data_IF_776408505741
#
_entry.id   IF_776408505741
#
_cell.length_a   1.000
_cell.length_b   1.000
_cell.length_c   1.000
_cell.angle_alpha   90.00
_cell.angle_beta   90.00
_cell.angle_gamma   90.00
#
_symmetry.space_group_name_H-M   'P 1'
#
loop_
_entity.id
_entity.type
_entity.pdbx_description
1 polymer ?
#
# COMPACT_ATOMS: atom_id res chain seq x y z
N UNK A 1 23.26 -8.65 0.65
CA UNK A 1 24.26 -8.57 -0.72
C UNK A 1 23.56 -8.43 -1.89
N UNK A 2 23.80 -7.59 -2.54
CA UNK A 2 23.20 -7.73 -3.96
C UNK A 2 23.22 -8.21 -4.96
N UNK A 3 22.65 -9.01 -6.06
CA UNK A 3 22.65 -10.04 -7.21
C UNK A 3 22.09 -9.23 -8.25
N UNK A 4 22.87 -9.76 -9.34
CA UNK A 4 22.56 -8.78 -10.93
C UNK A 4 22.36 -10.07 -12.26
N UNK A 5 21.83 -9.05 -12.87
CA UNK A 5 21.77 -9.59 -14.45
C UNK A 5 23.33 -9.61 -15.47
N UNK A 6 23.95 -10.09 -15.44
CA UNK A 6 24.84 -9.16 -16.93
C UNK A 6 24.87 -10.25 -17.92
N UNK A 7 24.31 -9.31 -19.05
CA UNK A 7 24.99 -9.39 -20.47
C UNK A 7 25.78 -9.04 -21.39
N UNK A 8 26.56 -9.66 -22.21
CA UNK A 8 27.35 -9.34 -23.06
C UNK A 8 26.93 -8.27 -23.61
N UNK A 9 27.57 -7.29 -23.67
CA UNK A 9 27.48 -5.99 -24.74
C UNK A 9 27.11 -6.70 -26.39
N UNK A 10 25.85 -5.91 -26.57
CA UNK A 10 25.20 -6.27 -27.46
C UNK A 10 24.35 -7.34 -27.46
N UNK A 11 24.35 -8.27 -26.63
CA UNK A 11 23.81 -9.59 -26.58
C UNK A 11 22.37 -8.77 -25.58
N UNK A 12 21.24 -9.44 -25.89
CA UNK A 12 20.06 -9.97 -25.04
C UNK A 12 20.00 -10.85 -24.72
N UNK A 13 20.68 -12.19 -25.16
CA UNK A 13 20.22 -13.40 -24.40
C UNK A 13 21.39 -14.23 -23.56
N UNK A 14 21.23 -15.20 -23.29
CA UNK A 14 22.11 -15.52 -21.60
C UNK A 14 22.71 -15.12 -20.72
N UNK A 15 21.95 -14.07 -20.65
CA UNK A 15 22.38 -13.61 -19.36
C UNK A 15 22.23 -14.41 -18.05
N UNK A 16 23.79 -14.02 -17.27
CA UNK A 16 24.31 -14.69 -15.88
C UNK A 16 23.71 -13.84 -14.70
N UNK A 17 23.17 -14.30 -13.54
CA UNK A 17 23.26 -14.16 -12.74
C UNK A 17 24.47 -13.70 -11.68
N UNK A 18 25.17 -12.95 -11.50
CA UNK A 18 26.46 -12.39 -10.28
C UNK A 18 26.42 -11.97 -9.37
N UNK A 19 26.36 -11.95 -8.25
CA UNK A 19 26.70 -11.86 -6.93
C UNK A 19 27.72 -9.90 -6.58
N UNK A 20 27.27 -9.11 -6.49
CA UNK A 20 27.94 -8.44 -6.24
C UNK A 20 28.49 -8.27 -4.72
N UNK A 21 29.90 -8.14 -4.97
CA UNK A 21 30.78 -8.63 -4.23
C UNK A 21 31.08 -6.96 -3.64
N UNK A 22 32.14 -6.45 -2.71
CA UNK A 22 32.70 -5.60 -2.33
C UNK A 22 33.31 -4.49 -3.43
N UNK A 23 34.07 -4.52 -4.23
CA UNK A 23 34.62 -4.17 -5.32
C UNK A 23 34.27 -4.12 -6.79
N UNK A 24 34.45 -3.32 -7.92
CA UNK A 24 33.93 -3.39 -9.17
C UNK A 24 34.90 -4.03 -9.66
N UNK A 25 36.65 -4.76 -9.43
CA UNK A 25 36.94 -5.53 -9.86
C UNK A 25 36.88 -6.95 -9.71
N UNK A 26 36.24 -7.08 -8.32
CA UNK A 26 35.46 -8.60 -7.81
C UNK A 26 34.33 -9.02 -8.65
N UNK A 27 33.78 -7.90 -9.08
CA UNK A 27 32.37 -8.28 -9.83
C UNK A 27 33.09 -8.43 -11.37
N UNK A 28 34.03 -8.01 -12.06
CA UNK A 28 34.12 -7.71 -13.43
C UNK A 28 35.46 -9.22 -13.77
N UNK A 29 35.93 -9.79 -12.12
CA UNK A 29 36.56 -10.88 -12.09
C UNK A 29 35.37 -12.44 -12.30
N UNK A 30 33.95 -12.20 -11.92
CA UNK A 30 32.91 -12.77 -11.27
C UNK A 30 32.42 -13.27 -12.41
N UNK A 31 32.19 -11.32 -13.32
CA UNK A 31 31.34 -12.18 -14.82
C UNK A 31 32.27 -12.41 -15.60
N UNK A 32 33.43 -12.25 -15.53
CA UNK A 32 34.80 -12.52 -16.91
C UNK A 32 34.68 -14.41 -16.85
N UNK A 33 34.68 -14.54 -15.36
CA UNK A 33 34.81 -16.32 -15.64
C UNK A 33 33.47 -16.98 -15.47
N UNK A 34 31.87 -16.37 -15.29
CA UNK A 34 30.86 -16.73 -15.68
C UNK A 34 30.65 -16.48 -16.98
N UNK A 35 30.55 -15.99 -17.92
CA UNK A 35 30.51 -15.09 -19.31
C UNK A 35 31.66 -15.40 -20.38
N UNK A 36 32.90 -16.46 -19.44
CA UNK A 36 33.74 -16.30 -19.97
C UNK A 36 34.42 -15.35 -21.40
N UNK A 37 34.65 -14.39 -21.04
CA UNK A 37 34.93 -13.01 -21.92
C UNK A 37 36.38 -11.84 -20.50
N UNK A 38 36.55 -11.75 -21.27
CA UNK A 38 37.90 -10.45 -20.86
C UNK A 38 36.81 -8.52 -20.23
N UNK A 39 36.32 -9.39 -19.17
CA UNK A 39 35.22 -8.00 -18.45
C UNK A 39 35.92 -6.59 -18.03
N UNK A 40 36.28 -5.67 -18.58
CA UNK A 40 36.81 -4.37 -18.55
C UNK A 40 36.24 -3.42 -17.86
N UNK A 41 34.50 -3.11 -18.59
CA UNK A 41 33.57 -2.11 -18.78
C UNK A 41 32.22 -2.59 -18.08
N UNK A 42 31.51 -1.92 -17.78
CA UNK A 42 30.18 -2.40 -17.29
C UNK A 42 28.74 -1.21 -17.53
N UNK A 43 27.87 -1.58 -18.13
CA UNK A 43 27.14 -0.48 -18.85
C UNK A 43 25.52 -0.53 -18.33
N UNK A 44 25.00 0.62 -18.01
CA UNK A 44 23.43 0.13 -17.94
C UNK A 44 22.54 -0.19 -19.10
N UNK A 45 21.47 -0.20 -19.24
CA UNK A 45 20.77 -0.67 -20.87
C UNK A 45 20.45 0.39 -21.32
N UNK A 46 20.68 1.96 -20.69
CA UNK A 46 20.62 3.25 -20.99
C UNK A 46 22.30 3.53 -21.98
N UNK A 47 23.08 2.26 -21.54
CA UNK A 47 24.50 2.79 -22.01
C UNK A 47 25.60 3.85 -20.90
N UNK A 48 25.20 3.67 -20.00
CA UNK A 48 26.21 4.78 -18.82
C UNK A 48 26.67 3.79 -18.34
N UNK A 49 27.97 3.73 -18.33
CA UNK A 49 28.96 3.28 -18.12
C UNK A 49 28.84 3.54 -16.61
N UNK A 50 29.41 2.40 -15.47
CA UNK A 50 29.23 1.97 -14.11
C UNK A 50 30.67 1.77 -13.52
N UNK A 51 31.14 2.89 -12.87
CA UNK A 51 32.18 3.19 -12.30
C UNK A 51 32.38 2.90 -10.67
N UNK A 52 31.21 3.01 -10.13
CA UNK A 52 30.71 2.74 -8.57
C UNK A 52 29.80 1.36 -8.41
N UNK A 53 30.37 0.33 -7.41
CA UNK A 53 29.45 -0.55 -7.44
C UNK A 53 28.46 0.16 -6.15
N UNK A 54 28.52 1.22 -5.50
CA UNK A 54 27.59 1.68 -4.77
C UNK A 54 25.87 2.15 -5.75
N UNK A 55 26.63 2.29 -6.93
CA UNK A 55 25.07 2.71 -7.87
C UNK A 55 24.30 1.48 -8.77
N UNK A 56 24.85 0.25 -8.13
CA UNK A 56 24.28 -0.59 -8.60
C UNK A 56 23.14 -1.20 -7.56
N UNK A 57 22.22 -1.59 -8.17
CA UNK A 57 20.64 -2.09 -7.23
C UNK A 57 20.53 -3.53 -7.36
N UNK A 58 19.86 -3.96 -6.01
CA UNK A 58 19.71 -5.56 -6.57
C UNK A 58 18.26 -5.51 -7.91
N UNK A 59 19.03 -6.54 -8.57
CA UNK A 59 18.05 -7.43 -9.45
C UNK A 59 18.27 -6.30 -11.04
N UNK A 60 19.55 -5.27 -10.90
CA UNK A 60 19.92 -4.81 -12.20
C UNK A 60 20.39 -5.59 -13.01
N UNK A 61 19.74 -4.97 -14.43
CA UNK A 61 20.14 -5.42 -15.79
C UNK A 61 21.49 -4.84 -16.46
N UNK A 62 23.06 -5.37 -16.35
CA UNK A 62 24.19 -4.84 -16.81
C UNK A 62 24.43 -5.20 -17.85
N UNK A 63 25.27 -5.06 -18.24
CA UNK A 63 26.18 -5.37 -19.62
C UNK A 63 27.62 -4.83 -19.95
N UNK A 64 28.39 -6.74 -19.76
CA UNK A 64 29.79 -6.10 -19.74
C UNK A 64 30.41 -6.04 -21.12
N UNK A 65 31.20 -5.32 -21.45
CA UNK A 65 32.20 -5.21 -22.48
C UNK A 65 33.49 -5.48 -22.54
N UNK A 66 34.53 -5.90 -23.24
CA UNK A 66 35.96 -6.36 -23.41
C UNK A 66 36.88 -5.10 -23.61
N UNK A 67 36.10 -3.91 -23.06
CA UNK A 67 36.79 -2.65 -23.83
C UNK A 67 36.21 -1.76 -25.00
N UNK A 68 34.97 -2.37 -25.49
CA UNK A 68 34.33 -2.18 -26.54
C UNK A 68 33.21 -0.87 -25.94
N UNK A 69 33.48 -0.15 -26.58
CA UNK A 69 31.59 1.31 -26.54
C UNK A 69 30.50 0.57 -26.38
N UNK A 70 29.11 0.58 -25.57
CA UNK A 70 28.17 0.06 -25.16
C UNK A 70 27.51 -0.11 -26.60
N UNK A 71 27.12 -1.55 -26.53
CA UNK A 71 25.87 -1.39 -28.08
C UNK A 71 24.57 -2.30 -27.24
N UNK A 72 23.74 -1.82 -28.33
CA UNK A 72 22.31 -2.23 -27.72
C UNK A 72 21.75 -3.53 -28.31
N UNK A 73 21.36 -4.37 -27.25
CA UNK A 73 21.42 -5.61 -27.94
C UNK A 73 20.27 -6.05 -29.15
N UNK A 74 20.89 -6.41 -30.29
CA UNK A 74 20.10 -6.58 -31.51
C UNK A 74 19.02 -7.95 -31.31
N UNK A 75 18.39 -7.85 -31.15
CA UNK A 75 17.05 -9.00 -31.28
C UNK A 75 17.30 -9.54 -32.46
N UNK A 76 17.69 -11.03 -32.60
CA UNK A 76 17.66 -11.87 -33.35
C UNK A 76 16.92 -11.89 -34.53
N UNK A 77 16.97 -11.21 -35.53
CA UNK A 77 16.19 -11.29 -36.79
C UNK A 77 15.19 -12.50 -37.13
N UNK A 78 13.82 -13.00 -37.21
CA UNK A 78 13.20 -14.34 -37.17
C UNK A 78 13.30 -14.93 -38.74
N UNK A 79 14.84 -15.68 -39.13
CA UNK A 79 15.46 -15.72 -40.29
C UNK A 79 15.96 -17.18 -40.67
N UNK A 80 16.72 -18.18 -39.84
CA UNK A 80 17.50 -18.80 -39.92
C UNK A 80 17.35 -20.19 -39.11
N UNK A 81 16.83 -21.29 -40.11
CA UNK A 81 16.74 -22.63 -39.20
C UNK A 81 17.94 -23.63 -39.36
N UNK A 82 18.35 -24.48 -38.23
CA UNK A 82 19.57 -25.46 -38.04
C UNK A 82 18.91 -26.58 -39.07
N UNK A 83 19.95 -27.19 -39.42
CA UNK A 83 19.49 -28.71 -39.62
C UNK A 83 19.27 -29.94 -39.44
N UNK A 84 18.09 -30.35 -39.98
CA UNK A 84 17.97 -32.02 -39.07
C UNK A 84 17.54 -32.45 -38.07
N UNK A 85 16.53 -32.92 -38.01
CA UNK A 85 16.32 -33.92 -37.41
C UNK A 85 14.77 -35.05 -38.18
N UNK A 86 14.57 -36.26 -38.42
CA UNK A 86 13.95 -37.05 -39.44
C UNK A 86 12.44 -37.50 -38.59
N UNK A 87 11.66 -37.64 -39.61
CA UNK A 87 10.95 -38.07 -39.41
C UNK A 87 9.11 -37.50 -38.82
N UNK A 88 7.92 -37.74 -39.84
CA UNK A 88 7.29 -38.68 -40.78
C UNK A 88 6.26 -37.75 -41.32
N UNK A 89 6.60 -38.10 -42.80
CA UNK A 89 5.09 -38.39 -43.92
C UNK A 89 3.51 -38.05 -43.05
N UNK A 90 2.98 -36.55 -43.54
CA UNK A 90 2.36 -37.32 -45.02
C UNK A 90 2.00 -36.41 -45.94
N UNK A 91 2.25 -36.50 -47.12
CA UNK A 91 2.16 -35.63 -48.38
C UNK A 91 0.97 -35.27 -48.83
N UNK A 92 1.14 -34.26 -50.27
CA UNK A 92 0.05 -33.85 -50.25
C UNK A 92 -0.93 -34.02 -51.19
N UNK A 93 -2.26 -33.90 -51.75
CA UNK A 93 -2.80 -33.93 -53.32
C UNK A 93 -3.06 -32.57 -53.51
N UNK A 94 -2.25 -32.74 -55.00
CA UNK A 94 -2.19 -31.70 -55.71
C UNK A 94 -3.28 -32.24 -56.94
N UNK A 95 -3.65 -30.52 -57.56
CA UNK A 95 -4.12 -30.80 -59.34
C UNK A 95 -5.51 -29.75 -59.18
N UNK A 96 -6.07 -28.87 -59.49
CA UNK A 96 -7.16 -28.36 -60.52
C UNK A 96 -6.86 -27.32 -60.76
N UNK A 97 -6.65 -27.84 -62.39
CA UNK A 97 -6.69 -25.97 -62.86
C UNK A 97 -8.22 -25.35 -63.43
N UNK A 98 -8.06 -24.12 -63.59
CA UNK A 98 -9.45 -23.57 -63.51
C UNK A 98 -10.76 -23.56 -64.76
N UNK A 99 -11.76 -23.82 -64.51
CA UNK A 99 -12.66 -22.92 -65.02
C UNK A 99 -13.09 -21.42 -65.24
N UNK A 100 -12.30 -20.44 -66.24
CA UNK A 100 -13.76 -19.50 -66.63
C UNK A 100 -14.79 -18.61 -65.93
N UNK A 101 -14.25 -17.13 -65.89
CA UNK A 101 -14.80 -15.88 -65.36
C UNK A 101 -16.36 -16.27 -64.87
N UNK A 102 -17.00 -15.89 -63.80
CA UNK A 102 -18.35 -15.22 -63.51
C UNK A 102 -18.15 -14.35 -62.51
N UNK A 103 -18.68 -13.37 -62.52
CA UNK A 103 -18.36 -12.25 -61.56
C UNK A 103 -19.64 -12.51 -60.51
N UNK A 104 -18.70 -12.08 -59.74
CA UNK A 104 -19.86 -11.84 -58.67
C UNK A 104 -19.54 -11.69 -57.07
N UNK A 105 -18.87 -10.81 -55.74
CA UNK A 105 -18.57 -10.96 -54.79
C UNK A 105 -17.88 -11.83 -54.08
N UNK A 106 -16.37 -11.36 -53.68
CA UNK A 106 -15.82 -11.95 -52.73
C UNK A 106 -16.24 -11.86 -51.61
N UNK A 107 -16.08 -12.34 -50.59
CA UNK A 107 -16.46 -11.99 -48.54
C UNK A 107 -14.92 -11.57 -49.01
N UNK A 108 -16.01 -9.94 -48.06
CA UNK A 108 -14.57 -8.40 -47.66
C UNK A 108 -14.14 -9.89 -46.08
N UNK A 109 -12.78 -10.10 -46.43
CA UNK A 109 -12.25 -9.93 -44.87
C UNK A 109 -12.50 -9.05 -44.04
N UNK A 110 -13.38 -9.22 -42.94
CA UNK A 110 -13.88 -8.33 -42.15
C UNK A 110 -13.18 -8.40 -41.11
N UNK A 111 -12.06 -8.24 -40.85
CA UNK A 111 -11.08 -8.20 -40.00
C UNK A 111 -9.90 -6.74 -40.28
N UNK A 112 -9.51 -6.30 -39.32
CA UNK A 112 -9.42 -4.77 -38.95
C UNK A 112 -8.25 -5.03 -38.13
N UNK A 113 -6.85 -4.69 -38.64
CA UNK A 113 -5.39 -4.76 -38.05
C UNK A 113 -5.19 -3.49 -37.44
N UNK A 114 -5.09 -2.74 -36.35
CA UNK A 114 -5.04 -1.90 -35.60
C UNK A 114 -3.15 -1.74 -34.96
N UNK A 115 -2.36 -0.75 -35.16
CA UNK A 115 -0.73 -0.65 -34.46
C UNK A 115 -1.32 0.67 -33.56
N UNK A 116 -1.50 0.35 -32.61
CA UNK A 116 -1.58 1.50 -31.52
C UNK A 116 -0.34 1.56 -30.64
N UNK A 117 0.47 2.37 -30.93
CA UNK A 117 1.86 3.09 -29.95
C UNK A 117 2.64 1.93 -30.32
N UNK A 118 2.44 1.09 -31.31
CA UNK A 118 3.94 -0.11 -31.35
C UNK A 118 3.33 -1.39 -31.15
N UNK A 119 1.98 -1.08 -30.53
CA UNK A 119 1.38 -2.76 -30.23
C UNK A 119 0.05 -3.38 -31.29
N UNK A 120 0.64 -4.24 -31.90
CA UNK A 120 -0.37 -4.83 -33.24
C UNK A 120 -1.99 -5.75 -32.24
N UNK A 121 -3.16 -5.47 -32.65
CA UNK A 121 -4.09 -5.53 -32.47
C UNK A 121 -5.23 -6.05 -33.13
N UNK A 122 -5.63 -7.44 -33.66
CA UNK A 122 -6.59 -7.28 -34.87
C UNK A 122 -8.01 -7.82 -34.19
N UNK A 123 -8.73 -7.22 -34.85
CA UNK A 123 -10.18 -6.92 -34.52
C UNK A 123 -11.35 -6.97 -35.87
N UNK A 124 -12.27 -7.24 -35.76
CA UNK A 124 -13.64 -6.81 -36.91
C UNK A 124 -13.87 -5.73 -37.24
N UNK A 125 -14.49 -5.63 -37.87
CA UNK A 125 -15.35 -4.18 -37.91
C UNK A 125 -16.20 -3.79 -37.57
N UNK A 126 -16.76 -5.16 -37.40
CA UNK A 126 -18.34 -5.21 -36.51
C UNK A 126 -17.78 -4.82 -35.09
N UNK A 127 -16.64 -5.22 -34.17
CA UNK A 127 -16.12 -4.96 -33.00
C UNK A 127 -16.83 -3.29 -32.68
N UNK A 128 -15.70 -2.76 -34.30
CA UNK A 128 -15.54 -1.15 -33.95
C UNK A 128 -16.56 -0.44 -33.87
N UNK A 129 -17.81 -1.06 -34.94
CA UNK A 129 -18.64 -0.06 -34.96
C UNK A 129 -20.19 -0.34 -34.27
N UNK A 130 -20.18 -1.78 -33.81
CA UNK A 130 -21.53 -2.37 -33.58
C UNK A 130 -21.73 -1.48 -31.95
N UNK A 131 -20.97 -1.33 -30.97
CA UNK A 131 -21.86 -0.97 -29.93
C UNK A 131 -21.57 0.60 -29.71
N UNK A 132 -20.63 1.35 -30.40
CA UNK A 132 -20.50 2.74 -30.34
C UNK A 132 -20.82 3.36 -31.73
N UNK A 133 -21.80 3.42 -32.30
CA UNK A 133 -21.85 3.53 -33.80
C UNK A 133 -21.33 5.33 -33.40
N UNK A 134 -21.77 6.46 -32.82
CA UNK A 134 -20.96 7.80 -32.84
C UNK A 134 -19.40 7.57 -32.24
N UNK A 135 -18.76 6.66 -31.43
CA UNK A 135 -17.05 6.30 -31.21
C UNK A 135 -16.56 7.22 -32.75
N UNK A 136 -15.24 7.32 -32.56
CA UNK A 136 -14.18 7.84 -33.56
C UNK A 136 -14.07 6.70 -34.35
N UNK A 137 -13.84 5.24 -33.72
CA UNK A 137 -13.49 4.41 -34.13
C UNK A 137 -14.69 3.80 -35.13
N UNK A 138 -15.90 3.78 -35.08
CA UNK A 138 -17.32 3.57 -35.67
C UNK A 138 -16.88 4.56 -37.14
N UNK A 139 -16.65 5.71 -36.43
CA UNK A 139 -16.64 6.83 -37.81
C UNK A 139 -15.43 6.70 -38.96
N UNK A 140 -14.11 5.72 -38.16
CA UNK A 140 -13.24 5.45 -39.28
C UNK A 140 -13.26 4.49 -40.01
N UNK A 141 -14.44 3.51 -39.44
CA UNK A 141 -14.25 2.36 -40.17
C UNK A 141 -15.80 1.93 -40.61
N UNK A 142 -16.90 2.65 -40.62
CA UNK A 142 -18.33 2.67 -41.00
C UNK A 142 -18.29 2.53 -42.47
N UNK A 143 -18.99 1.99 -43.51
CA UNK A 143 -19.30 1.90 -45.28
C UNK A 143 -19.49 3.58 -45.09
N UNK A 144 -20.53 4.39 -44.53
CA UNK A 144 -21.12 5.44 -45.14
C UNK A 144 -21.54 6.78 -45.04
N UNK A 145 -20.30 7.11 -43.70
CA UNK A 145 -19.98 8.30 -44.08
C UNK A 145 -18.71 8.31 -43.53
N UNK A 146 -18.28 9.10 -44.86
CA UNK A 146 -16.98 9.35 -45.28
C UNK A 146 -16.01 10.40 -44.38
N UNK A 147 -16.48 11.38 -43.51
CA UNK A 147 -15.95 12.20 -42.81
C UNK A 147 -14.97 12.00 -42.18
N UNK A 148 -14.24 10.66 -41.96
CA UNK A 148 -12.93 10.91 -40.92
C UNK A 148 -12.65 9.42 -41.63
N UNK A 149 -11.50 9.56 -42.20
CA UNK A 149 -10.74 8.67 -43.28
C UNK A 149 -9.75 7.75 -42.12
N UNK A 150 -9.40 6.44 -41.88
CA UNK A 150 -8.36 5.80 -41.18
C UNK A 150 -7.06 6.97 -41.21
N UNK A 151 -6.18 6.25 -40.55
CA UNK A 151 -4.54 6.27 -41.00
C UNK A 151 -4.24 5.65 -42.25
N UNK A 152 -3.34 6.29 -42.72
CA UNK A 152 -2.46 5.43 -43.53
C UNK A 152 -1.72 4.14 -43.17
N UNK A 153 -1.97 2.83 -43.80
CA UNK A 153 -1.39 1.38 -43.14
C UNK A 153 -0.04 1.42 -43.22
N UNK A 154 0.69 0.40 -42.34
CA UNK A 154 1.84 0.00 -42.59
C UNK A 154 1.92 -1.02 -44.01
N UNK A 155 3.61 -1.63 -44.03
CA UNK A 155 3.54 -2.69 -44.90
C UNK A 155 2.94 -3.76 -44.54
N UNK A 156 2.50 -4.23 -43.32
CA UNK A 156 1.57 -5.35 -42.63
C UNK A 156 0.01 -4.93 -43.26
N UNK A 157 -0.76 -3.34 -43.82
CA UNK A 157 -1.72 -3.10 -43.67
C UNK A 157 -2.24 -2.93 -42.12
N UNK A 158 -1.87 -2.54 -41.16
CA UNK A 158 -2.40 -1.96 -39.82
C UNK A 158 -2.59 -0.57 -40.08
N UNK A 159 -3.86 -0.14 -39.54
CA UNK A 159 -3.78 1.50 -39.37
C UNK A 159 -2.96 2.01 -37.87
N UNK A 160 -2.22 2.90 -38.19
CA UNK A 160 -1.48 3.73 -37.33
C UNK A 160 -2.44 4.56 -36.58
N UNK A 161 -2.33 4.07 -35.10
CA UNK A 161 -2.98 4.80 -33.79
C UNK A 161 -2.26 5.55 -32.85
N UNK A 162 -1.69 6.81 -32.69
CA UNK A 162 -0.54 7.16 -32.11
C UNK A 162 -0.93 7.34 -30.50
N UNK A 163 -1.05 6.65 -29.92
CA UNK A 163 -1.52 6.21 -28.21
C UNK A 163 -0.90 5.33 -27.50
N UNK A 164 -1.09 5.05 -26.35
CA UNK A 164 -0.93 4.29 -25.80
C UNK A 164 -1.82 2.75 -26.13
N UNK A 165 -0.73 1.86 -26.04
CA UNK A 165 -1.73 0.57 -26.03
C UNK A 165 -2.40 0.01 -24.86
N UNK A 166 -1.32 0.19 -23.46
CA UNK A 166 -1.77 -0.25 -22.44
C UNK A 166 -3.39 0.52 -21.77
N UNK A 167 -3.72 1.95 -22.08
CA UNK A 167 -5.14 2.47 -21.84
C UNK A 167 -6.17 2.23 -23.05
N UNK A 168 -5.53 1.71 -24.19
CA UNK A 168 -6.74 1.44 -25.02
C UNK A 168 -7.08 -0.21 -25.06
N UNK A 169 -6.56 -1.11 -24.65
CA UNK A 169 -6.61 -2.14 -24.61
C UNK A 169 -7.52 -2.92 -23.86
N UNK A 170 -8.01 -2.28 -22.98
CA UNK A 170 -9.34 -2.50 -21.90
C UNK A 170 -10.39 -2.02 -22.45
N UNK A 171 -10.43 -1.00 -23.04
CA UNK A 171 -11.67 -0.53 -24.59
C UNK A 171 -11.75 -0.87 -25.35
N UNK A 172 -10.77 -1.56 -26.08
CA UNK A 172 -11.18 -2.66 -27.35
C UNK A 172 -11.41 -4.08 -26.65
N UNK A 173 -11.41 -4.66 -25.44
CA UNK A 173 -11.99 -6.00 -24.93
C UNK A 173 -13.50 -5.21 -24.58
N UNK A 174 -13.99 -3.97 -24.18
CA UNK A 174 -15.15 -3.60 -23.94
C UNK A 174 -15.99 -3.71 -24.76
N UNK A 175 -15.37 -2.97 -25.81
CA UNK A 175 -15.91 -3.03 -27.47
C UNK A 175 -16.51 -4.44 -28.02
N UNK A 176 -15.84 -5.49 -27.36
CA UNK A 176 -15.75 -7.12 -27.83
C UNK A 176 -16.79 -7.21 -26.69
N UNK A 177 -16.53 -7.74 -25.49
CA UNK A 177 -17.90 -8.50 -24.72
C UNK A 177 -18.21 -7.54 -23.84
N UNK A 178 -18.71 -6.20 -23.63
CA UNK A 178 -19.31 -5.13 -22.86
C UNK A 178 -19.32 -4.94 -21.97
N UNK A 179 -18.09 -5.56 -21.20
CA UNK A 179 -18.08 -5.46 -19.79
C UNK A 179 -16.75 -4.65 -19.43
N UNK A 180 -16.02 -3.95 -18.60
CA UNK A 180 -15.28 -2.84 -18.53
C UNK A 180 -14.36 -3.67 -17.54
N UNK A 181 -13.34 -4.18 -17.76
CA UNK A 181 -12.21 -4.86 -16.72
C UNK A 181 -10.89 -4.56 -17.36
N UNK A 182 -10.53 -4.16 -15.80
CA UNK A 182 -9.23 -3.00 -15.93
C UNK A 182 -8.36 -4.32 -14.75
N UNK A 183 -7.14 -4.52 -15.20
CA UNK A 183 -6.10 -5.28 -14.51
C UNK A 183 -5.83 -3.82 -13.20
N UNK A 184 -5.65 -5.24 -12.29
CA UNK A 184 -4.92 -4.07 -11.29
C UNK A 184 -3.98 -3.07 -11.29
N UNK A 185 -2.90 -3.08 -12.14
CA UNK A 185 -1.92 -2.46 -12.07
C UNK A 185 -1.88 -1.12 -13.30
N UNK A 186 -3.68 -1.48 -14.11
CA UNK A 186 -3.78 -0.15 -14.83
C UNK A 186 -4.27 0.79 -14.06
N UNK A 187 -4.23 2.26 -14.82
CA UNK A 187 -4.66 3.77 -14.28
C UNK A 187 -5.71 4.04 -14.87
N UNK A 188 -7.02 3.64 -13.97
CA UNK A 188 -8.31 4.03 -14.56
C UNK A 188 -8.29 5.36 -15.10
N UNK A 189 -7.63 6.36 -14.27
CA UNK A 189 -8.09 7.24 -15.42
C UNK A 189 -7.39 7.72 -16.92
N UNK A 190 -6.54 7.00 -16.96
CA UNK A 190 -5.49 6.60 -18.16
C UNK A 190 -6.28 6.12 -19.41
N UNK A 191 -7.29 4.86 -19.15
CA UNK A 191 -8.85 4.55 -19.47
C UNK A 191 -9.99 5.67 -19.82
N UNK A 192 -10.18 6.19 -18.75
CA UNK A 192 -10.80 7.38 -19.09
C UNK A 192 -10.52 8.27 -19.84
N UNK A 193 -9.40 8.99 -19.95
CA UNK A 193 -8.99 9.63 -21.34
C UNK A 193 -9.02 9.35 -22.32
N UNK A 194 -8.56 7.84 -22.76
CA UNK A 194 -8.46 6.79 -24.08
C UNK A 194 -9.86 6.95 -24.36
N UNK A 195 -10.64 7.13 -23.61
CA UNK A 195 -12.61 6.24 -23.89
C UNK A 195 -13.05 7.18 -24.38
N UNK A 196 -12.40 9.19 -23.73
CA UNK A 196 -13.05 10.17 -24.13
C UNK A 196 -12.97 10.22 -25.51
N UNK A 197 -11.45 10.17 -25.41
CA UNK A 197 -10.54 10.38 -26.89
C UNK A 197 -11.49 10.03 -28.54
N UNK A 198 -12.18 8.31 -28.12
CA UNK A 198 -11.91 7.31 -29.15
C UNK A 198 -13.73 7.95 -28.81
N UNK A 199 -14.37 8.37 -27.75
CA UNK A 199 -16.22 8.73 -27.93
C UNK A 199 -16.58 7.47 -27.72
N UNK A 200 -16.20 6.89 -26.66
CA UNK A 200 -16.72 5.62 -26.03
C UNK A 200 -17.13 5.75 -25.10
N UNK A 201 -18.82 6.36 -25.31
CA UNK A 201 -19.36 7.58 -23.98
C UNK A 201 -19.86 5.98 -23.13
N UNK A 202 -20.03 4.92 -23.42
CA UNK A 202 -20.66 4.15 -22.36
C UNK A 202 -19.93 3.21 -21.81
N UNK A 203 -18.60 3.85 -21.92
CA UNK A 203 -17.62 3.30 -20.83
C UNK A 203 -17.08 3.89 -19.76
N UNK A 204 -17.07 5.14 -19.93
CA UNK A 204 -17.17 6.96 -19.40
C UNK A 204 -17.62 6.52 -17.62
N UNK A 205 -18.68 6.81 -17.72
CA UNK A 205 -19.48 6.63 -16.40
C UNK A 205 -19.01 5.27 -15.28
N UNK A 206 -18.57 4.05 -16.26
CA UNK A 206 -18.29 3.08 -15.50
C UNK A 206 -16.75 3.68 -15.03
N UNK A 207 -16.09 4.11 -15.58
CA UNK A 207 -14.57 4.56 -15.33
C UNK A 207 -14.97 5.82 -14.34
N UNK A 208 -15.86 6.67 -14.32
CA UNK A 208 -15.62 7.33 -13.59
C UNK A 208 -16.52 6.94 -12.00
N UNK A 209 -17.05 6.04 -11.74
CA UNK A 209 -17.97 5.31 -10.38
C UNK A 209 -16.69 4.65 -10.30
N UNK A 210 -15.48 3.77 -10.85
CA UNK A 210 -14.44 3.00 -10.41
C UNK A 210 -13.65 3.77 -10.15
N UNK A 211 -13.21 5.01 -10.04
CA UNK A 211 -11.99 6.06 -9.96
C UNK A 211 -12.96 6.67 -8.43
N UNK A 212 -13.83 7.08 -8.82
CA UNK A 212 -14.73 8.03 -7.17
C UNK A 212 -14.70 6.54 -5.99
N UNK A 213 -15.06 5.33 -6.30
CA UNK A 213 -14.89 4.72 -5.20
C UNK A 213 -13.76 3.74 -4.72
N UNK A 214 -12.64 4.10 -5.77
CA UNK A 214 -11.08 4.52 -5.35
C UNK A 214 -10.89 5.24 -4.40
N UNK A 215 -10.70 6.31 -5.04
CA UNK A 215 -10.72 7.59 -3.84
C UNK A 215 -11.33 7.28 -2.35
N UNK A 216 -12.86 6.48 -2.30
CA UNK A 216 -13.19 6.41 -1.06
C UNK A 216 -12.53 5.62 -0.40
N UNK A 217 -11.88 4.57 -1.41
CA UNK A 217 -11.26 3.58 -0.65
C UNK A 217 -10.04 3.74 0.17
N UNK A 218 -9.30 4.30 -0.36
CA UNK A 218 -7.74 4.78 -0.64
C UNK A 218 -7.66 5.62 0.99
N UNK A 219 -8.59 6.32 1.53
CA UNK A 219 -8.64 7.09 2.72
C UNK A 219 -8.99 6.56 3.83
N UNK A 220 -9.87 5.24 3.97
CA UNK A 220 -9.93 4.39 4.97
C UNK A 220 -9.55 2.71 5.04
N UNK A 221 -8.80 2.55 4.81
CA UNK A 221 -7.61 1.57 5.33
C UNK A 221 -6.79 1.83 6.06
N UNK A 222 -6.94 0.57 7.62
CA UNK A 222 -5.89 1.07 7.73
C UNK A 222 -4.16 0.58 7.46
N UNK A 223 -3.11 0.89 8.08
CA UNK A 223 -1.94 0.78 7.78
C UNK A 223 -1.45 -0.46 8.25
N UNK A 224 -0.90 -1.23 7.34
CA UNK A 224 -0.25 -2.41 7.78
C UNK A 224 0.72 -2.03 8.96
N UNK A 225 1.16 -3.18 9.71
CA UNK A 225 2.21 -3.37 10.90
C UNK A 225 3.57 -2.41 9.80
N UNK A 226 3.58 -3.60 8.86
CA UNK A 226 4.92 -3.36 7.90
C UNK A 226 4.69 -1.70 7.17
N UNK A 227 3.87 -1.00 7.12
CA UNK A 227 3.80 0.07 6.90
C UNK A 227 4.61 0.71 8.19
N UNK A 228 3.43 1.02 8.91
CA UNK A 228 3.99 1.79 9.96
C UNK A 228 5.38 1.46 10.32
N UNK A 229 6.14 0.31 10.12
CA UNK A 229 7.60 0.11 10.62
C UNK A 229 8.59 1.07 9.80
N UNK A 230 8.09 0.79 8.29
CA UNK A 230 8.97 1.52 7.01
C UNK A 230 9.03 3.17 7.66
N UNK A 231 7.36 3.35 7.96
CA UNK A 231 7.33 4.96 8.08
C UNK A 231 8.29 5.37 9.59
N UNK A 232 8.24 4.37 10.60
CA UNK A 232 9.31 4.92 11.34
C UNK A 232 10.92 4.45 11.29
N UNK A 233 11.11 4.46 9.95
CA UNK A 233 12.43 3.69 9.86
C UNK A 233 12.59 5.18 8.61
N UNK A 234 11.93 5.48 8.00
CA UNK A 234 11.82 6.28 6.93
C UNK A 234 11.73 8.20 7.86
N UNK A 235 10.98 8.36 8.45
CA UNK A 235 10.68 9.60 8.68
C UNK A 235 11.82 10.12 9.87
N UNK A 236 11.49 11.16 10.35
CA UNK A 236 12.60 11.73 11.56
C UNK A 236 11.85 11.70 12.86
N UNK A 237 13.13 10.83 14.39
CA UNK A 237 11.58 10.83 14.74
C UNK A 237 11.01 12.35 16.11
N UNK A 238 11.78 13.66 15.23
CA UNK A 238 11.36 14.92 15.99
C UNK A 238 10.23 15.51 14.46
N UNK A 239 10.03 14.93 14.09
CA UNK A 239 8.45 14.87 12.90
C UNK A 239 7.32 15.53 13.64
N UNK A 240 6.93 16.45 13.94
CA UNK A 240 5.47 16.96 14.58
C UNK A 240 4.60 16.05 14.16
N UNK A 241 4.71 15.78 12.43
CA UNK A 241 3.28 14.84 12.20
C UNK A 241 3.26 13.71 11.96
N UNK A 242 4.11 13.27 12.79
CA UNK A 242 4.50 11.77 11.95
C UNK A 242 3.37 10.28 11.90
N UNK A 243 2.26 10.96 12.80
CA UNK A 243 0.99 10.05 12.73
C UNK A 243 -0.36 10.57 13.32
N UNK A 244 0.06 11.85 12.79
CA UNK A 244 -1.38 13.12 13.41
C UNK A 244 -2.62 12.31 12.23
N UNK A 245 -3.38 12.13 12.88
CA UNK A 245 -4.83 11.51 11.99
C UNK A 245 -5.01 10.26 11.23
N UNK A 246 -3.91 9.78 11.67
CA UNK A 246 -3.54 8.66 10.45
C UNK A 246 -4.85 6.89 11.27
N UNK A 247 -5.03 6.39 10.26
CA UNK A 247 -5.91 5.37 10.39
C UNK A 247 -4.98 4.45 10.41
N UNK A 248 -5.19 3.98 11.86
CA UNK A 248 -4.23 2.03 12.42
C UNK A 248 -5.15 1.66 12.91
N UNK A 249 -6.30 1.24 12.58
CA UNK A 249 -7.23 0.50 13.03
C UNK A 249 -7.11 -0.91 13.09
N UNK A 250 -6.93 -1.76 14.61
CA UNK A 250 -6.50 -3.09 13.99
C UNK A 250 -5.13 -3.30 13.72
N UNK A 251 -4.08 -2.81 13.84
CA UNK A 251 -2.78 -2.56 13.38
C UNK A 251 -2.17 -2.99 14.69
N UNK A 252 -1.45 -3.96 14.02
CA UNK A 252 -0.39 -4.97 15.32
C UNK A 252 0.74 -3.95 15.36
N UNK A 253 0.77 -3.17 16.67
CA UNK A 253 2.06 -2.34 17.16
C UNK A 253 2.89 -2.62 18.27
N UNK A 254 2.48 -3.94 18.81
CA UNK A 254 3.18 -4.62 20.04
C UNK A 254 4.46 -4.81 19.42
N UNK A 255 5.11 -4.17 21.10
CA UNK A 255 6.22 -4.48 21.28
C UNK A 255 7.48 -3.47 20.84
N UNK A 256 6.33 -1.87 19.89
CA UNK A 256 7.12 -1.38 19.16
C UNK A 256 7.79 0.25 19.97
N UNK A 257 9.14 0.40 19.39
CA UNK A 257 9.21 1.99 19.99
C UNK A 257 8.76 2.60 19.11
N UNK A 258 8.10 3.54 20.14
CA UNK A 258 6.80 4.70 19.77
C UNK A 258 7.39 5.67 20.36
N UNK A 259 8.50 6.56 20.87
CA UNK A 259 8.59 7.42 21.87
C UNK A 259 8.47 8.55 21.08
N UNK A 260 8.01 9.35 21.95
CA UNK A 260 7.33 10.77 21.64
C UNK A 260 6.94 10.87 20.13
N UNK A 261 5.94 9.96 20.26
CA UNK A 261 5.31 10.19 18.61
C UNK A 261 3.47 10.94 18.74
N UNK A 262 3.67 11.87 17.83
CA UNK A 262 2.38 12.71 17.41
C UNK A 262 1.18 11.68 16.86
N UNK A 263 -0.12 10.92 17.48
CA UNK A 263 -1.03 10.46 17.45
C UNK A 263 -2.27 10.86 17.73
N UNK A 264 -1.96 12.26 17.66
CA UNK A 264 -3.31 13.00 17.71
C UNK A 264 -4.01 13.15 17.04
N UNK A 265 -5.30 12.74 17.03
CA UNK A 265 -6.23 12.84 16.38
C UNK A 265 -6.41 11.26 15.40
N UNK A 266 -5.36 10.15 15.75
CA UNK A 266 -5.30 8.82 15.02
C UNK A 266 -6.39 8.14 16.20
N UNK A 267 -6.43 7.22 14.64
CA UNK A 267 -7.68 5.88 14.98
C UNK A 267 -6.60 4.64 15.10
N UNK A 268 -6.91 4.47 16.19
CA UNK A 268 -6.01 3.04 17.09
C UNK A 268 -7.05 2.21 17.27
N UNK A 269 -8.19 2.28 17.12
CA UNK A 269 -9.26 1.34 17.81
C UNK A 269 -9.30 -0.40 17.60
N UNK A 270 -8.91 -1.01 18.56
CA UNK A 270 -8.70 -2.44 18.18
C UNK A 270 -7.04 -2.67 17.88
N UNK A 271 -6.38 -1.35 18.13
CA UNK A 271 -4.87 -1.88 17.80
C UNK A 271 -4.63 -2.91 19.25
N UNK A 272 -3.06 -3.46 18.83
CA UNK A 272 -2.46 -4.58 19.60
C UNK A 272 -1.19 -3.78 19.73
N UNK A 273 -1.37 -2.86 20.98
CA UNK A 273 0.06 -2.02 21.58
C UNK A 273 0.58 -2.37 22.70
N UNK A 274 0.21 -4.69 22.71
CA UNK A 274 0.81 -4.74 23.99
C UNK A 274 2.16 -4.88 24.17
N UNK A 275 2.87 -4.51 25.48
CA UNK A 275 4.47 -3.75 25.70
C UNK A 275 5.01 -3.10 25.02
N UNK A 276 4.18 -2.20 24.21
CA UNK A 276 4.97 -1.18 23.01
C UNK A 276 5.36 0.29 24.39
N UNK A 277 6.64 0.71 23.55
CA UNK A 277 7.04 1.74 24.10
C UNK A 277 6.47 2.90 23.59
N UNK A 278 5.99 3.32 24.84
CA UNK A 278 4.70 4.80 24.15
C UNK A 278 5.13 5.86 24.55
N UNK A 279 6.15 6.33 25.92
CA UNK A 279 6.45 7.16 26.54
C UNK A 279 6.64 8.69 25.98
N UNK A 280 6.23 9.46 25.87
CA UNK A 280 6.86 11.01 25.73
C UNK A 280 5.12 11.26 24.90
N UNK A 281 4.35 10.11 24.03
CA UNK A 281 3.83 10.00 23.26
C UNK A 281 2.94 11.35 23.14
N UNK A 282 1.84 12.16 22.35
CA UNK A 282 0.75 12.39 22.26
C UNK A 282 -0.49 12.03 21.27
N UNK A 283 -1.40 11.47 22.30
CA UNK A 283 -2.69 10.90 21.89
C UNK A 283 -3.34 11.74 22.34
N UNK A 284 -3.58 12.85 22.24
CA UNK A 284 -4.55 13.56 22.53
C UNK A 284 -6.03 13.59 21.46
N UNK A 285 -7.08 13.42 22.27
CA UNK A 285 -8.24 13.09 21.48
C UNK A 285 -8.19 11.89 20.26
N UNK A 286 -7.02 11.00 20.08
CA UNK A 286 -7.17 9.89 20.08
C UNK A 286 -7.96 9.02 19.75
N UNK A 287 -8.48 8.16 19.24
CA UNK A 287 -9.44 7.01 19.16
C UNK A 287 -8.38 5.69 19.45
N UNK A 288 -8.62 5.27 20.66
CA UNK A 288 -8.28 3.91 21.07
C UNK A 288 -9.17 3.00 21.49
N UNK A 289 -10.37 3.21 21.34
CA UNK A 289 -11.32 2.14 21.94
C UNK A 289 -11.27 0.42 21.35
N UNK A 290 -11.72 -0.05 23.21
CA UNK A 290 -10.84 -1.74 22.41
C UNK A 290 -9.38 -2.17 22.37
N UNK A 291 -8.65 -1.31 22.19
CA UNK A 291 -7.29 -1.63 21.75
C UNK A 291 -6.36 -2.20 23.33
N UNK A 292 -5.57 -2.93 22.80
CA UNK A 292 -4.92 -4.17 23.69
C UNK A 292 -3.74 -3.30 24.12
N UNK A 293 -3.57 -2.52 25.25
CA UNK A 293 -2.35 -2.30 25.70
C UNK A 293 -1.59 -2.48 26.85
N UNK A 294 -1.77 -3.55 26.52
CA UNK A 294 -1.18 -4.69 28.11
C UNK A 294 0.20 -4.78 28.21
N UNK A 295 0.85 -4.28 29.70
CA UNK A 295 2.32 -4.18 29.49
C UNK A 295 2.66 -2.83 29.00
N UNK A 296 2.39 -1.78 28.43
CA UNK A 296 2.17 -0.65 27.90
C UNK A 296 3.91 -0.02 28.36
N UNK A 297 4.56 0.49 28.23
CA UNK A 297 5.21 1.89 28.85
C UNK A 297 4.84 3.50 28.24
N UNK A 298 3.91 4.35 29.48
CA UNK A 298 2.76 4.86 29.05
C UNK A 298 3.56 6.14 29.76
N UNK A 299 4.82 7.05 30.20
CA UNK A 299 5.72 7.66 30.81
C UNK A 299 5.21 8.76 29.79
N UNK A 300 4.96 9.96 30.61
CA UNK A 300 4.79 11.18 30.66
C UNK A 300 3.78 11.46 29.07
N UNK A 301 2.62 10.26 28.99
CA UNK A 301 1.45 10.56 28.02
C UNK A 301 0.67 11.38 27.71
N UNK A 302 0.49 12.03 26.74
CA UNK A 302 -0.78 13.32 26.76
C UNK A 302 -1.67 12.43 26.59
N UNK A 303 -3.32 12.14 27.10
CA UNK A 303 -4.00 11.69 26.90
C UNK A 303 -5.27 12.36 26.72
N UNK A 304 -5.05 13.38 27.19
CA UNK A 304 -6.32 14.90 26.75
C UNK A 304 -7.95 14.74 26.10
N UNK A 305 -8.65 14.06 26.83
CA UNK A 305 -9.78 13.75 26.04
C UNK A 305 -9.69 12.71 24.73
N UNK A 306 -8.75 11.71 25.22
CA UNK A 306 -8.52 10.31 24.36
C UNK A 306 -9.69 9.36 24.81
N UNK A 307 -10.04 8.47 23.64
CA UNK A 307 -11.37 7.72 23.71
C UNK A 307 -10.25 6.37 23.93
N UNK A 308 -10.92 5.69 25.43
CA UNK A 308 -10.16 4.24 25.59
C UNK A 308 -11.07 3.06 26.44
N UNK A 309 -12.13 3.63 25.91
CA UNK A 309 -13.30 2.92 26.03
C UNK A 309 -13.30 1.39 26.05
N UNK A 310 -13.60 0.48 26.82
CA UNK A 310 -13.20 -0.88 26.47
C UNK A 310 -11.69 -1.28 26.47
N UNK A 311 -10.68 -0.35 26.66
CA UNK A 311 -9.44 -0.21 26.31
C UNK A 311 -8.64 -1.48 27.42
N UNK A 312 -7.62 -2.53 27.08
CA UNK A 312 -7.05 -3.58 28.05
C UNK A 312 -5.93 -2.65 28.29
N UNK A 313 -5.44 -2.02 29.20
CA UNK A 313 -4.09 -1.17 30.02
C UNK A 313 -3.87 -2.03 31.16
N UNK A 314 -3.93 -3.67 31.58
CA UNK A 314 -3.62 -4.37 32.33
C UNK A 314 -2.06 -4.16 32.68
N UNK A 315 -1.56 -3.78 33.78
CA UNK A 315 -0.50 -3.74 34.42
C UNK A 315 0.26 -2.84 33.23
N UNK A 316 -0.23 -1.71 33.00
CA UNK A 316 0.67 -0.55 32.40
C UNK A 316 1.81 0.28 33.26
N UNK A 317 2.39 1.31 32.53
CA UNK A 317 2.96 1.97 33.38
C UNK A 317 3.46 3.38 32.94
N UNK A 318 2.40 4.21 33.88
CA UNK A 318 2.03 5.49 33.50
C UNK A 318 3.69 6.46 34.72
N UNK A 319 4.43 5.87 35.85
CA UNK A 319 4.67 6.33 36.87
C UNK A 319 6.17 7.08 35.98
N UNK A 320 6.48 8.09 36.21
CA UNK A 320 7.66 8.57 35.94
C UNK A 320 8.16 8.65 37.08
N UNK A 321 9.95 8.29 37.18
CA UNK A 321 10.97 7.86 38.42
C UNK A 321 11.41 9.82 38.45
N UNK A 322 11.46 10.43 37.50
CA UNK A 322 11.87 12.12 37.19
C UNK A 322 10.62 12.65 37.70
N UNK A 323 9.07 12.43 38.07
CA UNK A 323 8.29 12.63 38.61
C UNK A 323 7.22 14.14 37.61
N UNK A 324 7.41 13.42 36.09
CA UNK A 324 6.46 14.33 34.99
C UNK A 324 5.82 13.04 35.37
N UNK A 325 4.37 13.94 35.28
CA UNK A 325 2.83 13.46 35.65
C UNK A 325 2.04 12.95 33.91
N UNK A 326 1.87 11.67 33.73
CA UNK A 326 1.12 11.73 32.43
C UNK A 326 -0.39 11.86 32.52
N UNK A 327 -0.98 13.37 31.41
CA UNK A 327 -2.20 13.89 31.39
C UNK A 327 -3.19 13.30 30.70
N UNK A 328 -4.37 12.59 31.79
CA UNK A 328 -5.06 12.23 31.44
C UNK A 328 -6.76 12.31 31.40
N UNK A 329 -6.46 13.99 31.33
CA UNK A 329 -7.61 14.90 31.70
C UNK A 329 -8.54 14.61 30.63
N UNK A 330 -9.78 14.26 30.95
CA UNK A 330 -11.41 13.89 30.20
C UNK A 330 -10.70 12.86 29.77
N UNK A 331 -10.28 12.15 29.78
CA UNK A 331 -10.42 10.78 28.87
C UNK A 331 -11.59 9.58 29.22
N UNK A 332 -12.09 8.94 28.19
CA UNK A 332 -13.01 8.09 28.59
C UNK A 332 -12.33 6.84 28.61
N UNK A 333 -12.48 6.15 29.56
CA UNK A 333 -11.89 4.74 30.41
C UNK A 333 -13.23 3.64 30.83
N UNK A 334 -14.39 4.10 30.35
CA UNK A 334 -15.53 3.14 31.07
C UNK A 334 -15.11 1.72 29.99
N UNK A 335 -15.60 1.03 30.92
CA UNK A 335 -15.48 -0.58 30.91
C UNK A 335 -13.69 -0.89 30.72
N UNK A 336 -12.93 0.12 30.98
CA UNK A 336 -11.36 -0.82 30.41
C UNK A 336 -10.78 -0.99 31.71
N UNK A 337 -9.94 -1.99 31.57
CA UNK A 337 -9.37 -2.98 32.41
C UNK A 337 -7.87 -2.63 32.70
N UNK A 338 -7.77 -2.04 33.46
CA UNK A 338 -6.39 -1.43 34.54
C UNK A 338 -5.68 -1.96 35.28
N UNK A 339 -5.97 -3.13 35.87
CA UNK A 339 -5.54 -4.19 36.70
C UNK A 339 -4.01 -4.17 36.81
N UNK A 340 -3.69 -3.86 38.23
CA UNK A 340 -2.44 -3.85 38.79
C UNK A 340 -1.32 -2.97 38.04
N UNK A 341 -1.76 -1.65 37.20
CA UNK A 341 -1.72 -0.55 36.65
C UNK A 341 -0.77 0.34 37.63
N UNK A 342 0.14 0.61 37.12
CA UNK A 342 1.02 2.22 37.46
C UNK A 342 0.61 3.67 37.13
N UNK A 343 -0.12 3.93 38.31
CA UNK A 343 -1.14 4.93 37.82
C UNK A 343 -0.51 6.59 38.68
N UNK A 344 0.29 6.45 39.78
CA UNK A 344 0.62 7.37 40.37
C UNK A 344 1.06 8.58 40.34
N UNK A 345 0.02 9.15 40.48
CA UNK A 345 0.59 10.85 39.80
C UNK A 345 -0.29 11.41 38.71
N UNK A 346 -0.71 10.27 38.36
CA UNK A 346 -1.54 10.74 36.89
C UNK A 346 -2.93 11.71 37.13
N UNK A 347 -3.10 12.70 36.35
CA UNK A 347 -4.06 13.09 36.35
C UNK A 347 -5.04 12.95 35.60
N UNK A 348 -6.53 12.31 36.50
CA UNK A 348 -7.57 11.50 35.80
C UNK A 348 -8.83 12.95 35.99
N UNK A 349 -8.34 14.34 36.32
CA UNK A 349 -9.49 14.90 36.37
C UNK A 349 -10.71 14.68 35.35
N UNK A 350 -11.87 14.77 35.61
CA UNK A 350 -12.90 14.75 34.63
C UNK A 350 -12.85 13.65 33.81
N UNK A 351 -12.39 12.71 33.98
CA UNK A 351 -11.86 11.15 33.69
C UNK A 351 -13.36 10.63 33.47
N UNK A 352 -13.38 9.38 32.49
CA UNK A 352 -14.79 8.79 32.57
C UNK A 352 -14.21 7.58 33.24
N UNK A 353 -14.62 6.64 34.15
CA UNK A 353 -14.19 5.39 34.93
C UNK A 353 -15.31 4.62 34.67
N UNK A 354 -16.47 5.37 34.57
CA UNK A 354 -17.25 3.98 35.04
C UNK A 354 -17.69 2.72 34.47
N UNK A 355 -17.59 1.62 35.10
CA UNK A 355 -17.58 0.23 35.19
C UNK A 355 -15.85 -0.42 35.00
N UNK A 356 -14.96 0.77 35.47
CA UNK A 356 -13.52 0.36 34.97
C UNK A 356 -13.08 -0.75 35.73
N UNK A 357 -12.20 -1.83 35.40
CA UNK A 357 -11.65 -2.74 36.68
C UNK A 357 -10.20 -1.75 36.90
N UNK A 358 -10.26 -1.53 38.47
CA UNK A 358 -9.01 -0.83 38.95
C UNK A 358 -8.14 -1.35 39.92
N UNK A 359 -8.45 -2.72 39.92
CA UNK A 359 -7.67 -3.94 40.85
C UNK A 359 -6.15 -3.59 41.01
N UNK A 360 -5.93 -3.85 42.31
CA UNK A 360 -4.51 -3.49 42.22
C UNK A 360 -3.54 -2.76 41.93
N UNK A 361 -4.28 -1.38 41.78
CA UNK A 361 -3.55 -0.01 40.99
C UNK A 361 -3.33 0.36 41.56
N UNK A 362 -1.57 1.07 41.40
CA UNK A 362 -1.80 2.25 42.74
C UNK A 362 -1.85 3.44 42.08
N UNK A 363 -2.11 4.02 42.67
CA UNK A 363 -3.26 5.25 42.56
C UNK A 363 -2.81 6.27 43.41
N UNK A 364 -1.51 5.88 43.74
CA UNK A 364 -1.06 7.25 45.02
C UNK A 364 -0.57 8.45 44.34
N UNK A 365 -1.26 9.64 44.82
CA UNK A 365 -0.56 11.03 44.72
C UNK A 365 -1.86 11.52 43.11
N UNK A 366 -2.37 10.53 42.50
CA UNK A 366 -3.48 10.58 41.50
C UNK A 366 -4.52 11.65 41.36
N UNK A 367 -4.65 12.66 40.48
CA UNK A 367 -5.69 13.32 40.47
C UNK A 367 -6.78 12.72 39.96
N UNK A 368 -8.02 12.24 41.03
CA UNK A 368 -8.83 12.01 40.03
C UNK A 368 -10.66 12.95 40.55
N UNK A 369 -10.00 14.39 40.72
CA UNK A 369 -11.30 15.64 40.74
C UNK A 369 -12.11 14.98 39.54
N UNK A 370 -13.81 15.26 40.47
CA UNK A 370 -14.41 15.46 38.93
C UNK A 370 -14.86 13.91 38.36
N UNK A 371 -14.02 13.17 38.96
CA UNK A 371 -13.67 11.94 37.72
C UNK A 371 -15.28 10.80 37.95
N UNK A 372 -15.61 10.24 37.24
CA UNK A 372 -16.60 9.36 36.99
C UNK A 372 -16.31 7.89 37.45
N UNK A 373 -16.49 7.32 38.56
CA UNK A 373 -16.18 6.32 39.31
C UNK A 373 -17.41 5.09 39.05
N UNK A 374 -18.11 5.24 39.03
CA UNK A 374 -19.92 4.91 38.85
C UNK A 374 -19.41 3.01 38.69
N UNK A 375 -19.62 1.98 39.85
CA UNK A 375 -19.37 0.82 39.01
C UNK A 375 -18.16 0.06 38.93
N UNK A 376 -17.25 1.07 39.63
CA UNK A 376 -15.54 0.79 39.03
C UNK A 376 -15.13 -0.39 40.46
N UNK A 377 -14.43 -0.88 40.39
CA UNK A 377 -13.49 -1.95 41.12
C UNK A 377 -12.55 -1.07 41.35
N UNK A 378 -12.18 -1.23 42.49
CA UNK A 378 -10.32 -0.25 42.83
C UNK A 378 -10.41 -1.51 44.29
N UNK A 379 -10.64 -2.82 44.27
CA UNK A 379 -10.50 -3.43 45.33
C UNK A 379 -8.78 -3.79 45.26
N UNK A 380 -8.12 -3.64 46.56
CA UNK A 380 -6.35 -3.62 46.43
C UNK A 380 -5.51 -2.96 46.14
N UNK A 381 -6.44 -1.78 45.75
CA UNK A 381 -5.52 -0.25 45.09
C UNK A 381 -4.60 0.43 46.33
N UNK A 382 -3.74 1.37 45.72
CA UNK A 382 -3.52 2.31 47.12
C UNK A 382 -3.76 3.66 46.64
N UNK A 383 -4.18 3.94 47.50
CA UNK A 383 -5.22 5.77 47.13
C UNK A 383 -4.44 6.72 48.00
N UNK A 384 -3.22 6.34 48.61
CA UNK A 384 -3.11 7.36 49.26
C UNK A 384 -2.44 8.06 48.68
N UNK A 385 -3.28 9.64 49.43
CA UNK A 385 -2.79 11.22 48.80
C UNK A 385 -3.84 11.54 47.51
N UNK A 386 -4.18 10.75 46.77
CA UNK A 386 -5.39 10.55 45.91
C UNK A 386 -6.27 11.94 45.94
N UNK A 387 -6.48 12.38 45.17
CA UNK A 387 -7.49 13.45 44.92
C UNK A 387 -9.06 13.31 44.77
N UNK A 388 -9.79 12.91 45.15
CA UNK A 388 -11.31 12.52 44.87
C UNK A 388 -12.78 13.21 45.35
N UNK A 389 -12.17 14.81 45.02
CA UNK A 389 -12.88 15.64 45.18
C UNK A 389 -14.16 16.14 44.18
N UNK A 390 -14.99 15.97 44.35
CA UNK A 390 -16.06 15.81 43.56
C UNK A 390 -16.30 14.23 42.57
N UNK A 391 -15.79 13.45 42.96
CA UNK A 391 -15.63 11.89 41.79
C UNK A 391 -16.89 11.42 42.79
N UNK A 392 -17.44 11.06 41.27
CA UNK A 392 -18.72 10.01 41.46
C UNK A 392 -18.07 8.69 41.50
N UNK A 393 -18.72 8.02 43.24
CA UNK A 393 -18.25 6.34 43.88
C UNK A 393 -19.40 6.15 44.11
N UNK A 394 -20.70 6.52 43.26
CA UNK A 394 -21.39 5.31 43.74
C UNK A 394 -21.28 4.02 43.29
N UNK A 395 -21.52 3.10 43.76
CA UNK A 395 -21.29 1.67 43.51
C UNK A 395 -19.93 1.12 43.58
N UNK A 396 -19.36 1.81 43.64
CA UNK A 396 -17.62 1.28 43.43
C UNK A 396 -17.35 0.67 44.71
N UNK A 397 -16.46 -0.40 44.53
CA UNK A 397 -15.78 -1.76 45.54
C UNK A 397 -14.72 -1.21 45.82
N UNK A 398 -14.45 -1.08 47.68
CA UNK A 398 -12.71 -0.70 48.03
C UNK A 398 -13.14 -1.94 48.71
N UNK A 399 -12.72 -3.14 48.59
CA UNK A 399 -12.50 -4.21 49.27
C UNK A 399 -10.86 -4.22 48.97
N UNK A 400 -10.44 -4.92 50.42
CA UNK A 400 -9.23 -4.97 50.67
C UNK A 400 -7.87 -3.47 50.15
N UNK A 401 -8.12 -2.49 50.31
CA UNK A 401 -7.56 -1.44 50.21
C UNK A 401 -6.37 -1.61 51.11
N UNK A 402 -5.09 -0.91 50.16
CA UNK A 402 -3.66 -1.27 51.28
C UNK A 402 -3.46 -0.41 52.33
N UNK A 403 -4.21 1.14 51.98
CA UNK A 403 -3.87 1.82 52.52
C UNK A 403 -5.50 2.41 53.13
N UNK A 404 -5.90 2.95 54.48
CA UNK A 404 -7.23 3.32 55.16
C UNK A 404 -7.56 4.78 54.09
N UNK A 405 -8.31 5.25 53.31
CA UNK A 405 -8.76 6.00 52.65
C UNK A 405 -9.08 7.17 53.88
N UNK A 406 -8.25 8.55 53.90
CA UNK A 406 -8.15 9.39 54.71
C UNK A 406 -9.49 10.39 54.27
N UNK A 407 -10.72 9.87 54.13
CA UNK A 407 -11.93 10.95 53.85
C UNK A 407 -12.28 11.80 54.69
N UNK A 408 -11.57 13.00 54.57
CA UNK A 408 -11.27 14.69 55.00
C UNK A 408 -12.30 15.80 53.86
N UNK A 409 -12.48 14.92 52.87
CA UNK A 409 -13.30 16.13 51.73
C UNK A 409 -14.47 15.86 51.21
N UNK A 410 -15.50 16.55 51.63
CA UNK A 410 -16.99 16.80 51.46
C UNK A 410 -17.48 15.74 50.42
N UNK A 411 -17.67 14.60 50.40
CA UNK A 411 -18.71 13.40 49.95
C UNK A 411 -19.93 14.15 49.94
N UNK A 412 -20.68 13.77 48.75
CA UNK A 412 -22.20 14.24 48.55
C UNK A 412 -22.54 12.63 48.28
N UNK A 413 -22.28 11.16 49.03
CA UNK A 413 -22.98 10.49 48.89
C UNK A 413 -24.57 10.22 49.37
N UNK A 414 -25.30 10.34 47.97
CA UNK A 414 -26.69 9.74 48.24
C UNK A 414 -26.47 8.39 48.68
N UNK A 415 -26.95 7.80 49.55
CA UNK A 415 -27.00 6.32 50.06
C UNK A 415 -28.05 5.15 49.30
#
# INVERSE_FOLDING_TARGET
MKRVIIFRNGSGVDGKVVLVTHSLDDLLAAASQKLAIRAAHLYTPQGGLIDDIRLIRDDDILYVSEGEDFQLPVQPSPGVRPPGHVGARMTPLCIGTPPSACSGASPTNDWVTLNVGGQIFTTTRATLVTKEPNSMLAKMFSCEDSSLLPSNRDAHGAYLIDRSYTYFEPLLNFLRNGTLILDPCINPEGVLEEARFFGIESAVPVLEALITSREETQELEPLTRQQVVDALITTHHKDELRFQGINLRGADLSKLDLRNINFKFADLSRCNLAGANMNGCCLERANLCGANLEGAQLLNVKLLCANLESANLRACNFEDPAGTRSNCEGVNLRGAVLEGSMLAGVNLRVATLKNANLKNCDLRAAVLAGADLENCDLSGSDLQEANLRGANLKDAAFELMLTPLHMSQTMTCDL
#
